data_IF_501670075869
#
_entry.id   IF_501670075869
#
_cell.length_a   1.000
_cell.length_b   1.000
_cell.length_c   1.000
_cell.angle_alpha   90.00
_cell.angle_beta   90.00
_cell.angle_gamma   90.00
#
_symmetry.space_group_name_H-M   'P 1'
#
loop_
_entity.id
_entity.type
_entity.pdbx_description
1 polymer ?
#
# COMPACT_ATOMS: atom_id res chain seq x y z
N UNK A 1 -11.13 6.80 9.63
CA UNK A 1 -10.96 5.92 10.26
C UNK A 1 -10.20 4.44 10.10
N UNK A 2 -11.37 3.60 9.10
CA UNK A 2 -11.05 2.35 8.88
C UNK A 2 -9.43 2.66 7.43
N UNK A 3 -9.43 3.49 6.43
CA UNK A 3 -8.96 3.31 5.71
C UNK A 3 -7.29 4.08 6.27
N UNK A 4 -7.89 4.77 7.11
CA UNK A 4 -6.49 5.41 8.05
C UNK A 4 -5.43 4.79 8.52
N UNK A 5 -6.35 3.25 9.53
CA UNK A 5 -5.87 2.40 9.89
C UNK A 5 -4.80 1.16 9.10
N UNK A 6 -5.84 1.04 8.06
CA UNK A 6 -5.21 0.32 6.58
C UNK A 6 -3.97 0.82 6.19
N UNK A 7 -3.85 2.08 6.13
CA UNK A 7 -3.02 2.80 5.77
C UNK A 7 -1.60 2.73 6.45
N UNK A 8 -1.87 3.02 7.81
CA UNK A 8 -0.59 2.56 8.72
C UNK A 8 -0.02 1.38 8.81
N UNK A 9 -1.23 0.59 8.50
CA UNK A 9 -0.90 -1.26 8.85
C UNK A 9 -0.19 -1.11 7.62
N UNK A 10 -0.09 -0.52 6.14
CA UNK A 10 0.34 -1.10 5.40
C UNK A 10 2.29 -0.20 5.16
N UNK A 11 1.77 1.02 5.65
CA UNK A 11 3.52 1.63 5.75
C UNK A 11 4.56 0.87 7.04
N UNK A 12 3.33 0.07 8.10
CA UNK A 12 4.08 -0.80 8.88
C UNK A 12 4.90 -2.17 8.38
N UNK A 13 3.96 -2.85 7.56
CA UNK A 13 4.36 -3.80 7.23
C UNK A 13 5.07 -4.22 5.85
N UNK A 14 5.33 -2.42 4.92
CA UNK A 14 6.55 -2.13 4.44
C UNK A 14 7.91 -2.11 5.09
N UNK A 15 8.21 -1.57 6.18
CA UNK A 15 9.51 -1.04 7.03
C UNK A 15 9.68 -2.61 7.36
N UNK A 16 8.50 -3.42 8.17
CA UNK A 16 9.21 -5.12 8.82
C UNK A 16 9.44 -5.77 7.46
N UNK A 17 9.26 -5.27 5.95
CA UNK A 17 9.24 -5.86 5.04
C UNK A 17 8.41 -7.53 5.12
N UNK A 18 7.42 -7.23 5.56
CA UNK A 18 5.70 -8.24 5.97
C UNK A 18 5.31 -8.31 4.31
N UNK A 19 6.13 -8.79 3.92
CA UNK A 19 5.48 -8.46 1.79
C UNK A 19 4.24 -9.04 2.18
N UNK A 20 3.68 -10.22 2.66
CA UNK A 20 2.44 -10.94 2.78
C UNK A 20 1.48 -10.18 3.18
N UNK A 21 1.53 -9.65 4.31
CA UNK A 21 0.69 -8.73 5.35
C UNK A 21 0.21 -7.62 4.55
N UNK A 22 1.61 -6.71 3.98
CA UNK A 22 1.42 -5.76 3.09
C UNK A 22 0.73 -5.91 1.89
N UNK A 23 0.90 -7.28 0.99
CA UNK A 23 -0.05 -7.48 -0.20
C UNK A 23 -1.69 -7.41 0.32
N UNK A 24 -1.85 -8.08 1.08
CA UNK A 24 -3.25 -7.79 1.45
C UNK A 24 -4.02 -6.47 1.54
N UNK A 25 -2.58 -6.29 2.68
CA UNK A 25 -3.36 -4.34 3.41
C UNK A 25 -3.69 -3.80 1.95
N UNK A 26 -2.87 -4.02 0.51
CA UNK A 26 -2.79 -3.16 -0.20
C UNK A 26 -3.86 -3.60 -1.17
N UNK A 27 -4.76 -4.77 -1.34
CA UNK A 27 -5.59 -5.22 -1.98
C UNK A 27 -7.21 -4.81 -1.19
N UNK A 28 -6.98 -4.47 0.00
CA UNK A 28 -8.04 -4.51 1.17
C UNK A 28 -8.26 -3.26 0.81
N UNK A 29 -6.92 -2.38 0.46
CA UNK A 29 -7.28 -0.96 0.90
C UNK A 29 -8.18 -0.43 -1.05
N UNK A 30 -7.80 -1.31 -1.94
CA UNK A 30 -8.54 -0.70 -3.21
C UNK A 30 -10.06 -0.61 -3.20
N UNK A 31 -10.83 -1.65 -2.44
CA UNK A 31 -12.34 -1.29 -2.19
C UNK A 31 -12.43 -0.06 -1.46
N UNK A 32 -11.44 1.00 -1.02
CA UNK A 32 -11.97 2.57 -0.77
C UNK A 32 -11.46 3.77 -1.55
N UNK A 33 -10.75 2.94 -2.67
CA UNK A 33 -10.52 4.45 -3.69
C UNK A 33 -11.08 4.22 -5.13
N UNK A 34 -11.12 4.99 -5.86
CA UNK A 34 -11.82 5.04 -7.19
C UNK A 34 -10.33 5.57 -7.73
N UNK A 35 -10.29 6.84 -7.50
CA UNK A 35 -9.03 7.87 -7.94
C UNK A 35 -7.45 7.08 -8.41
N UNK A 36 -7.13 6.14 -7.12
CA UNK A 36 -5.56 5.64 -7.12
C UNK A 36 -5.70 3.86 -7.26
N UNK A 37 -6.98 3.39 -7.90
CA UNK A 37 -6.66 1.80 -8.03
C UNK A 37 -5.71 1.55 -8.51
N UNK A 38 -5.25 2.37 -9.46
CA UNK A 38 -4.55 1.99 -10.74
C UNK A 38 -3.02 1.67 -10.00
N UNK A 39 -2.84 2.61 -9.33
CA UNK A 39 -1.50 2.87 -8.00
C UNK A 39 -1.42 1.90 -7.44
N UNK A 40 -2.78 1.62 -6.62
CA UNK A 40 -2.20 0.27 -5.29
C UNK A 40 -2.46 -0.96 -6.49
N UNK A 41 -2.88 -1.01 -7.68
CA UNK A 41 -2.59 -2.04 -8.02
C UNK A 41 -1.01 -2.53 -8.98
N UNK A 42 0.14 -1.26 -9.32
CA UNK A 42 1.13 -1.36 -9.36
C UNK A 42 2.23 -2.04 -8.26
N UNK A 43 1.58 -1.48 -6.68
CA UNK A 43 2.29 -1.42 -5.72
C UNK A 43 2.26 -2.85 -5.31
N UNK A 44 1.00 -3.48 -5.98
CA UNK A 44 0.46 -4.80 -5.35
C UNK A 44 1.84 -5.86 -6.21
N UNK A 45 1.53 -5.59 -8.03
CA UNK A 45 2.27 -6.21 -8.59
C UNK A 45 3.79 -6.23 -8.44
N UNK A 46 4.48 -5.03 -7.74
CA UNK A 46 5.58 -4.81 -7.45
C UNK A 46 5.93 -6.02 -6.07
N UNK A 47 5.37 -5.82 -5.10
CA UNK A 47 5.32 -6.52 -4.22
C UNK A 47 5.30 -8.30 -3.98
N UNK A 48 3.87 -8.67 -5.01
CA UNK A 48 4.17 -9.97 -5.67
C UNK A 48 5.66 -9.94 -6.38
N UNK A 49 6.61 -9.42 -7.04
CA UNK A 49 7.57 -9.45 -7.42
C UNK A 49 8.75 -9.48 -6.99
N UNK A 50 8.87 -8.60 -5.47
CA UNK A 50 9.82 -8.67 -4.59
C UNK A 50 9.43 -9.83 -3.74
N UNK A 51 8.51 -10.53 -3.70
CA UNK A 51 8.09 -12.08 -3.22
C UNK A 51 8.65 -12.52 -4.12
N UNK A 52 8.34 -13.02 -5.55
CA UNK A 52 8.87 -13.95 -6.09
C UNK A 52 10.42 -14.27 -6.31
N UNK A 53 11.12 -13.15 -6.59
CA UNK A 53 12.55 -12.66 -6.29
C UNK A 53 13.11 -12.32 -5.03
N UNK A 54 12.47 -12.69 -4.12
CA UNK A 54 13.36 -12.59 -2.83
C UNK A 54 13.60 -11.35 -2.47
N UNK A 55 13.36 -10.56 -3.20
CA UNK A 55 14.12 -9.18 -2.92
C UNK A 55 13.41 -8.21 -1.38
N UNK A 56 13.98 -7.73 -0.64
CA UNK A 56 13.61 -6.69 0.42
C UNK A 56 12.60 -5.49 -0.72
N UNK A 57 11.68 -5.11 0.24
CA UNK A 57 11.53 -3.57 0.53
C UNK A 57 12.51 -2.61 0.53
N UNK A 58 12.74 -1.99 -0.79
CA UNK A 58 12.99 -0.61 -0.57
C UNK A 58 12.70 0.82 -0.20
N UNK A 59 13.54 1.60 0.85
CA UNK A 59 13.15 2.88 1.22
C UNK A 59 12.41 3.73 -0.25
N UNK A 60 12.90 3.85 -1.25
CA UNK A 60 12.04 4.38 -2.16
C UNK A 60 10.58 3.79 -2.70
N UNK A 61 10.39 2.37 -2.32
CA UNK A 61 9.15 2.17 -2.70
C UNK A 61 8.37 2.75 -1.11
N UNK A 62 8.65 2.56 0.01
CA UNK A 62 7.99 2.82 1.63
C UNK A 62 7.63 4.11 0.81
N UNK A 63 8.73 5.23 0.84
CA UNK A 63 8.49 6.71 0.66
C UNK A 63 7.39 6.77 -0.27
N UNK A 64 7.21 6.28 -1.67
CA UNK A 64 6.26 6.36 -2.35
C UNK A 64 4.94 6.15 -1.86
N UNK A 65 5.00 4.69 -0.96
CA UNK A 65 3.77 4.36 -0.23
C UNK A 65 2.69 4.94 0.26
N UNK A 66 3.71 5.90 1.30
CA UNK A 66 3.62 7.15 2.27
C UNK A 66 2.62 7.81 1.28
N UNK A 67 3.17 8.55 0.21
CA UNK A 67 2.24 9.28 -0.59
C UNK A 67 0.83 8.49 -1.14
N UNK A 68 1.22 7.49 -1.73
CA UNK A 68 0.14 7.28 -2.10
C UNK A 68 -1.04 6.94 -1.29
N UNK A 69 -0.59 6.30 0.01
CA UNK A 69 -1.50 6.26 1.43
C UNK A 69 -2.66 7.52 1.58
N UNK A 70 -1.43 8.61 1.86
CA UNK A 70 -1.80 9.91 2.16
C UNK A 70 -2.87 10.56 1.35
N UNK A 71 -2.64 10.39 0.03
CA UNK A 71 -3.88 10.73 -0.89
C UNK A 71 -5.10 10.25 -1.34
N UNK A 72 -5.02 8.48 -0.96
CA UNK A 72 -6.46 7.49 -0.67
C UNK A 72 -7.21 8.15 0.67
N UNK A 73 -6.51 8.60 1.81
CA UNK A 73 -7.13 8.67 2.92
C UNK A 73 -7.66 10.15 2.79
N UNK A 74 -6.77 11.38 1.95
CA UNK A 74 -7.59 12.54 1.55
C UNK A 74 -8.69 12.30 0.37
N UNK A 75 -8.76 11.56 -0.27
CA UNK A 75 -10.30 11.47 -1.45
C UNK A 75 -11.41 10.60 -0.01
N UNK A 76 -10.59 9.61 0.43
CA UNK A 76 -11.88 9.54 1.53
C UNK A 76 -12.43 10.58 2.58
N UNK A 77 -11.56 11.37 2.97
CA UNK A 77 -12.10 12.54 3.96
C UNK A 77 -12.81 13.27 3.42
N UNK A 78 -12.87 13.49 1.58
CA UNK A 78 -13.54 14.31 1.24
C UNK A 78 -15.31 13.85 0.28
N UNK A 79 -14.98 12.49 0.62
CA UNK A 79 -16.21 11.58 0.34
C UNK A 79 -17.28 11.53 1.36
#
# INVERSE_FOLDING_TARGET
MLVEALGKLAIIYAELNKKGELLNTLNDLKSYTRKNIESLENASKIVELLIRECIPIGEDFIERLKVLIHEITRENELM
#
